data_IF_926717277291
#
_entry.id   IF_926717277291
#
_cell.length_a   1.000
_cell.length_b   1.000
_cell.length_c   1.000
_cell.angle_alpha   90.00
_cell.angle_beta   90.00
_cell.angle_gamma   90.00
#
_symmetry.space_group_name_H-M   'P 1'
#
loop_
_entity.id
_entity.type
_entity.pdbx_description
1 polymer ?
#
# COMPACT_ATOMS: atom_id res chain seq x y z
N UNK A 1 35.14 12.32 81.78
CA UNK A 1 36.40 12.96 82.25
C UNK A 1 37.51 12.96 81.30
N UNK A 2 37.80 14.37 80.18
CA UNK A 2 39.29 14.21 80.69
C UNK A 2 40.32 12.74 80.43
N UNK A 3 41.82 13.29 79.77
CA UNK A 3 42.43 14.45 79.09
C UNK A 3 42.49 13.94 77.52
N UNK A 4 43.20 15.01 76.29
CA UNK A 4 44.12 16.18 76.26
C UNK A 4 45.60 15.45 76.27
N UNK A 5 46.41 15.58 75.20
CA UNK A 5 46.59 16.60 74.49
C UNK A 5 47.60 16.60 73.42
N UNK A 6 47.42 16.95 72.18
CA UNK A 6 48.68 17.57 71.53
C UNK A 6 49.42 16.69 70.44
N UNK A 7 48.88 17.72 69.06
CA UNK A 7 50.20 18.12 68.17
C UNK A 7 51.33 17.38 67.77
N UNK A 8 51.82 17.76 66.63
CA UNK A 8 51.46 18.48 65.49
C UNK A 8 51.99 17.59 64.01
N UNK A 9 51.40 18.07 62.88
CA UNK A 9 52.12 18.13 61.45
C UNK A 9 52.26 16.89 60.87
N UNK A 10 52.03 16.54 59.85
CA UNK A 10 52.29 16.68 58.16
C UNK A 10 53.03 15.61 57.98
N UNK A 11 53.49 14.88 56.49
CA UNK A 11 52.38 14.63 55.61
C UNK A 11 52.30 13.58 55.31
N UNK A 12 50.98 13.01 54.73
CA UNK A 12 50.84 11.64 54.51
C UNK A 12 50.66 11.24 53.40
N UNK A 13 51.35 9.49 53.35
CA UNK A 13 51.12 8.89 52.31
C UNK A 13 51.58 8.77 51.37
N UNK A 14 52.52 7.72 50.59
CA UNK A 14 52.99 6.51 51.17
C UNK A 14 51.96 5.51 51.56
N UNK A 15 51.58 4.43 50.29
CA UNK A 15 51.70 2.84 50.51
C UNK A 15 52.02 2.28 49.31
N UNK A 16 52.93 1.44 48.80
CA UNK A 16 53.03 0.01 48.20
C UNK A 16 52.38 -1.24 48.82
N UNK A 17 53.06 -1.98 49.08
CA UNK A 17 53.59 -2.49 47.40
C UNK A 17 52.52 -4.54 46.84
N UNK A 18 53.61 -4.67 45.73
CA UNK A 18 53.91 -5.95 45.85
C UNK A 18 53.89 -6.58 44.70
N UNK A 19 55.13 -6.71 43.93
CA UNK A 19 56.18 -7.61 43.74
C UNK A 19 56.19 -9.09 43.11
N UNK A 20 56.17 -9.07 42.18
CA UNK A 20 57.27 -10.27 41.32
C UNK A 20 57.39 -10.08 40.39
N UNK A 21 58.90 -10.40 39.98
CA UNK A 21 59.94 -11.14 39.01
C UNK A 21 59.57 -12.36 38.06
N UNK A 22 59.90 -11.99 36.73
CA UNK A 22 60.90 -11.26 35.64
C UNK A 22 60.44 -12.23 34.41
N UNK A 23 60.93 -11.84 33.51
CA UNK A 23 61.60 -12.32 32.11
C UNK A 23 60.82 -13.58 31.37
N UNK A 24 60.28 -12.79 29.67
CA UNK A 24 61.39 -13.56 28.59
C UNK A 24 60.86 -12.65 27.40
N UNK A 25 61.77 -12.91 26.36
CA UNK A 25 61.57 -11.92 25.31
C UNK A 25 61.96 -12.50 24.33
N UNK A 26 61.90 -11.45 22.86
CA UNK A 26 61.92 -11.80 21.68
C UNK A 26 60.24 -12.30 21.17
N UNK A 27 60.23 -11.51 20.29
CA UNK A 27 60.33 -10.91 18.69
C UNK A 27 60.01 -12.50 17.75
N UNK A 28 60.34 -12.43 16.59
CA UNK A 28 59.13 -11.30 15.60
C UNK A 28 58.48 -11.55 14.32
N UNK A 29 57.24 -10.95 13.92
CA UNK A 29 56.43 -10.84 12.67
C UNK A 29 55.90 -11.76 11.80
N UNK A 30 55.25 -11.31 10.84
CA UNK A 30 54.74 -10.52 10.18
C UNK A 30 53.15 -9.79 10.14
N UNK A 31 52.68 -9.05 10.18
CA UNK A 31 51.32 -7.97 9.83
C UNK A 31 50.49 -9.35 8.54
N UNK A 32 49.66 -9.01 8.67
CA UNK A 32 48.56 -9.45 7.14
C UNK A 32 47.43 -8.46 7.60
N UNK A 33 47.49 -7.81 6.16
CA UNK A 33 46.92 -7.02 5.46
C UNK A 33 45.22 -6.90 5.63
N UNK A 34 44.40 -5.57 5.91
CA UNK A 34 43.19 -5.45 6.62
C UNK A 34 41.99 -5.98 5.40
N UNK A 35 42.23 -5.71 4.30
CA UNK A 35 41.54 -5.69 2.92
C UNK A 35 40.96 -7.80 2.67
N UNK A 36 41.24 -8.77 3.37
CA UNK A 36 40.15 -9.70 3.49
C UNK A 36 39.25 -9.88 4.13
N UNK A 37 38.92 -8.95 5.50
CA UNK A 37 37.71 -9.11 5.66
C UNK A 37 36.48 -8.03 5.19
N UNK A 38 36.23 -7.81 3.83
CA UNK A 38 35.54 -6.97 3.04
C UNK A 38 34.21 -8.11 2.68
N UNK A 39 33.76 -8.46 3.56
CA UNK A 39 32.06 -8.91 2.82
C UNK A 39 31.75 -8.67 2.05
N UNK A 40 30.80 -9.37 0.93
CA UNK A 40 30.16 -9.02 -0.49
C UNK A 40 29.45 -8.77 -0.16
N UNK A 41 29.03 -7.38 0.17
CA UNK A 41 27.66 -6.61 0.14
C UNK A 41 27.69 -5.77 -1.35
N UNK A 42 26.33 -6.64 -1.75
CA UNK A 42 26.37 -5.83 -3.34
C UNK A 42 26.22 -4.78 -3.03
N UNK A 43 26.44 -3.68 -4.21
CA UNK A 43 26.56 -2.41 -4.04
C UNK A 43 24.73 -2.02 -4.59
N UNK A 44 24.05 -1.78 -3.82
CA UNK A 44 22.93 -1.07 -3.85
C UNK A 44 22.37 -0.04 -4.71
N UNK A 45 22.57 -0.12 -5.91
CA UNK A 45 21.60 0.83 -6.54
C UNK A 45 20.70 1.92 -6.56
N UNK A 46 21.25 2.70 -5.27
CA UNK A 46 20.08 3.86 -5.09
C UNK A 46 19.44 4.44 -6.70
N UNK A 47 18.73 3.74 -7.31
CA UNK A 47 17.75 4.85 -7.78
C UNK A 47 16.51 5.39 -6.89
N UNK A 48 16.49 6.78 -6.40
CA UNK A 48 15.48 7.29 -6.01
C UNK A 48 14.22 6.89 -6.51
N UNK A 49 14.17 6.31 -7.19
CA UNK A 49 12.57 6.25 -8.21
C UNK A 49 11.77 4.87 -7.25
N UNK A 50 10.92 5.09 -6.72
CA UNK A 50 10.08 3.79 -5.84
C UNK A 50 9.71 2.53 -7.17
N UNK A 51 9.78 1.56 -6.52
CA UNK A 51 9.97 0.15 -6.98
C UNK A 51 8.57 -0.31 -7.50
N UNK A 52 7.41 0.59 -7.41
CA UNK A 52 5.90 0.95 -8.07
C UNK A 52 6.07 1.94 -9.68
N UNK A 53 7.12 2.72 -9.74
CA UNK A 53 7.65 2.50 -10.83
C UNK A 53 8.68 2.08 -11.39
N UNK A 54 9.80 1.75 -10.84
CA UNK A 54 10.83 0.95 -11.02
C UNK A 54 10.26 -0.18 -12.11
N UNK A 55 9.75 -0.83 -11.40
CA UNK A 55 9.34 -2.24 -11.91
C UNK A 55 7.71 -2.11 -12.73
N UNK A 56 7.50 -0.92 -12.92
CA UNK A 56 6.31 -0.54 -13.78
C UNK A 56 6.50 -1.61 -15.05
N UNK A 57 5.26 -2.55 -15.64
CA UNK A 57 6.08 -2.95 -16.70
C UNK A 57 5.75 -1.94 -18.28
N UNK A 58 6.13 -2.06 -18.97
CA UNK A 58 6.99 -1.72 -20.62
C UNK A 58 5.91 -1.84 -21.81
N UNK A 59 5.56 -3.05 -21.48
CA UNK A 59 5.08 -3.80 -22.60
C UNK A 59 3.85 -4.29 -22.35
N UNK A 60 2.73 -4.02 -22.66
CA UNK A 60 1.57 -4.97 -22.33
C UNK A 60 1.51 -6.29 -22.27
N UNK A 61 2.52 -7.28 -23.06
CA UNK A 61 2.75 -8.72 -22.31
C UNK A 61 3.60 -9.28 -20.92
N UNK A 62 3.73 -7.64 -20.33
CA UNK A 62 4.75 -7.83 -19.33
C UNK A 62 3.15 -7.39 -18.08
N UNK A 63 2.56 -7.13 -18.55
CA UNK A 63 1.57 -7.04 -17.43
C UNK A 63 0.88 -8.31 -16.99
N UNK A 64 0.38 -8.39 -15.55
CA UNK A 64 0.53 -9.43 -14.95
C UNK A 64 -0.80 -9.93 -15.02
N UNK A 65 -1.66 -11.53 -15.51
CA UNK A 65 -2.54 -11.95 -15.34
C UNK A 65 -3.94 -11.69 -15.46
N UNK A 66 -3.93 -11.01 -17.13
CA UNK A 66 -4.67 -10.29 -17.84
C UNK A 66 -4.80 -10.69 -19.15
N UNK A 67 -4.52 -11.94 -19.42
CA UNK A 67 -4.55 -12.89 -21.12
C UNK A 67 -5.33 -12.22 -21.88
N UNK A 68 -6.62 -12.43 -21.21
CA UNK A 68 -7.92 -11.44 -22.09
C UNK A 68 -7.72 -10.72 -22.65
N UNK A 69 -7.43 -9.74 -22.20
CA UNK A 69 -7.18 -8.05 -22.22
C UNK A 69 -5.70 -8.11 -23.29
N UNK A 70 -4.90 -8.53 -22.65
CA UNK A 70 -3.53 -8.79 -23.18
C UNK A 70 -3.09 -8.93 -24.49
N UNK A 71 -3.85 -10.20 -24.70
CA UNK A 71 -4.29 -10.65 -26.21
C UNK A 71 -4.89 -9.66 -27.19
N UNK A 72 -6.32 -9.28 -26.48
CA UNK A 72 -7.24 -8.37 -27.56
C UNK A 72 -6.01 -6.96 -27.84
N UNK A 73 -5.16 -6.26 -26.61
CA UNK A 73 -4.73 -5.11 -26.95
C UNK A 73 -3.47 -5.41 -27.62
N UNK A 74 -2.70 -6.92 -27.62
CA UNK A 74 -1.34 -7.09 -28.47
C UNK A 74 -2.23 -7.21 -30.09
N UNK A 75 -3.23 -8.14 -30.77
CA UNK A 75 -3.90 -8.01 -31.93
C UNK A 75 -4.13 -6.32 -32.09
N UNK A 76 -4.60 -5.45 -31.24
CA UNK A 76 -5.08 -4.10 -31.59
C UNK A 76 -3.89 -3.23 -31.85
N UNK A 77 -2.46 -3.42 -31.36
CA UNK A 77 -1.21 -3.39 -31.73
C UNK A 77 -0.87 -3.12 -32.99
N UNK A 78 -0.75 -5.04 -33.55
CA UNK A 78 -0.32 -4.63 -34.74
C UNK A 78 -0.91 -4.90 -35.93
N UNK A 79 -2.20 -4.86 -35.76
CA UNK A 79 -3.55 -3.81 -36.46
C UNK A 79 -3.17 -1.76 -36.30
N UNK A 80 -2.40 -1.40 -35.67
CA UNK A 80 -2.27 -0.28 -35.25
C UNK A 80 -3.68 0.73 -34.82
N UNK A 81 -4.50 -0.19 -35.10
CA UNK A 81 -5.92 0.18 -35.57
C UNK A 81 -6.42 0.23 -33.86
N UNK A 82 -6.05 1.37 -33.16
CA UNK A 82 -6.41 1.45 -31.64
C UNK A 82 -8.05 2.31 -31.63
N UNK A 83 -9.21 1.51 -31.73
CA UNK A 83 -10.42 2.25 -30.94
C UNK A 83 -10.04 2.99 -29.75
N UNK A 84 -10.96 4.23 -29.47
CA UNK A 84 -11.11 4.64 -28.22
C UNK A 84 -11.30 3.19 -27.08
N UNK A 85 -10.81 3.50 -25.80
CA UNK A 85 -10.57 2.44 -24.60
C UNK A 85 -11.48 2.95 -23.34
N UNK A 86 -11.70 2.03 -22.55
CA UNK A 86 -12.45 1.87 -22.13
C UNK A 86 -11.63 1.07 -20.37
N UNK A 87 -10.50 1.57 -19.50
CA UNK A 87 -10.10 0.68 -18.69
C UNK A 87 -10.57 0.64 -17.06
N UNK A 88 -11.63 0.26 -16.61
CA UNK A 88 -11.84 0.02 -15.54
C UNK A 88 -11.42 -1.42 -14.48
N UNK A 89 -12.04 -0.86 -12.97
CA UNK A 89 -11.34 -2.23 -12.35
C UNK A 89 -10.68 -1.82 -10.93
N UNK A 90 -10.41 -2.11 -9.92
CA UNK A 90 -9.84 -1.66 -8.71
C UNK A 90 -8.58 -1.35 -9.11
N UNK A 91 -8.09 -0.58 -7.87
CA UNK A 91 -6.94 0.24 -7.96
C UNK A 91 -5.37 -0.61 -7.62
N UNK A 92 -4.26 -0.60 -8.03
CA UNK A 92 -3.73 -1.65 -8.02
C UNK A 92 -3.22 -2.26 -9.61
N UNK A 93 -4.65 -3.12 -10.00
CA UNK A 93 -4.39 -3.78 -10.96
C UNK A 93 -3.85 -3.32 -12.55
N UNK A 94 -3.17 -2.13 -12.30
CA UNK A 94 -2.16 -1.76 -13.41
C UNK A 94 -3.14 -0.97 -14.84
N UNK A 95 -3.92 -0.97 -14.80
CA UNK A 95 -5.06 -0.10 -15.64
C UNK A 95 -3.86 1.23 -16.39
N UNK A 96 -3.70 1.64 -15.63
CA UNK A 96 -2.68 3.32 -15.90
C UNK A 96 -1.82 2.13 -17.14
N UNK A 97 -0.65 1.58 -15.82
CA UNK A 97 0.38 0.56 -16.46
C UNK A 97 0.27 0.49 -18.29
N UNK A 98 -1.33 -0.25 -18.37
CA UNK A 98 -1.16 -0.48 -19.35
C UNK A 98 -1.26 0.46 -20.96
N UNK A 99 -2.30 1.54 -20.40
CA UNK A 99 -2.32 2.59 -21.12
C UNK A 99 -0.62 3.61 -21.33
N UNK A 100 0.03 3.06 -20.61
CA UNK A 100 1.17 3.84 -20.77
C UNK A 100 2.71 2.43 -21.46
N UNK A 101 1.69 1.52 -21.50
CA UNK A 101 2.44 0.36 -22.40
C UNK A 101 2.17 0.73 -23.82
N UNK A 102 1.32 0.79 -23.84
CA UNK A 102 0.24 0.78 -25.40
C UNK A 102 0.87 1.91 -25.72
N UNK A 103 0.99 2.83 -25.74
CA UNK A 103 1.59 4.18 -25.86
C UNK A 103 3.12 4.12 -26.15
N UNK A 104 3.78 3.69 -25.47
CA UNK A 104 5.13 2.99 -25.32
C UNK A 104 5.46 2.63 -26.62
N UNK A 105 4.55 1.22 -26.91
CA UNK A 105 5.03 0.34 -27.97
C UNK A 105 4.23 0.75 -29.01
N UNK A 106 3.42 1.94 -29.65
CA UNK A 106 2.72 2.24 -30.42
C UNK A 106 4.20 3.46 -31.13
N UNK A 107 4.60 4.11 -30.15
CA UNK A 107 5.57 5.64 -30.41
C UNK A 107 6.57 5.50 -30.12
N UNK A 108 7.42 4.69 -29.04
CA UNK A 108 8.66 4.35 -28.78
C UNK A 108 9.41 5.84 -28.00
N UNK A 109 10.16 5.86 -27.36
CA UNK A 109 10.56 6.72 -26.81
C UNK A 109 11.04 8.21 -27.47
N UNK A 110 11.21 8.13 -28.78
CA UNK A 110 11.31 9.25 -29.09
C UNK A 110 10.11 10.02 -29.51
N UNK A 111 8.92 9.59 -29.75
CA UNK A 111 7.54 10.22 -30.04
C UNK A 111 6.99 10.13 -29.24
N UNK A 112 6.78 9.53 -27.95
CA UNK A 112 5.95 9.80 -26.97
C UNK A 112 5.53 10.74 -26.61
N UNK A 113 6.49 11.86 -25.89
CA UNK A 113 6.51 12.92 -25.42
C UNK A 113 5.87 14.07 -26.84
N UNK A 114 5.59 13.36 -28.06
CA UNK A 114 4.88 14.42 -28.78
C UNK A 114 3.74 14.08 -29.49
N UNK A 115 3.35 12.48 -28.55
CA UNK A 115 2.16 12.07 -29.76
C UNK A 115 0.90 11.41 -28.01
N UNK A 116 1.77 11.76 -26.97
CA UNK A 116 1.05 11.24 -25.66
C UNK A 116 1.11 12.61 -24.83
N UNK A 117 -0.28 12.46 -24.59
CA UNK A 117 -0.80 13.53 -23.36
C UNK A 117 -1.45 12.88 -22.65
N UNK A 118 -0.83 12.93 -21.45
CA UNK A 118 -1.61 12.59 -20.23
C UNK A 118 -1.83 13.54 -19.19
N UNK A 119 -3.11 13.34 -18.66
CA UNK A 119 -3.42 14.49 -17.45
C UNK A 119 -3.98 13.19 -16.38
N UNK A 120 -3.61 13.97 -15.30
CA UNK A 120 -4.97 13.61 -14.14
C UNK A 120 -5.89 14.16 -14.03
N UNK A 121 -6.69 13.57 -13.65
CA UNK A 121 -8.46 14.66 -13.97
C UNK A 121 -8.61 14.74 -12.43
N UNK A 122 -8.18 14.59 -11.56
CA UNK A 122 -8.39 15.16 -9.69
C UNK A 122 -7.66 16.33 -9.98
N UNK A 123 -6.03 16.05 -10.20
CA UNK A 123 -5.48 17.12 -9.81
C UNK A 123 -5.52 18.60 -10.28
N UNK A 124 -5.66 18.22 -11.94
CA UNK A 124 -5.72 19.53 -12.75
C UNK A 124 -7.12 20.32 -12.91
N UNK A 125 -7.45 20.62 -11.68
CA UNK A 125 -8.75 21.21 -11.07
C UNK A 125 -9.22 22.79 -11.94
N UNK A 126 -9.67 22.31 -13.23
CA UNK A 126 -10.06 23.11 -13.86
C UNK A 126 -10.98 22.73 -14.66
N UNK A 127 -11.82 22.05 -15.28
CA UNK A 127 -12.52 21.79 -16.84
C UNK A 127 -12.13 22.04 -17.62
N UNK A 128 -11.85 23.83 -18.04
CA UNK A 128 -11.71 24.63 -18.95
C UNK A 128 -10.05 24.39 -18.96
N UNK A 129 -9.44 24.50 -18.19
CA UNK A 129 -7.58 23.83 -18.49
C UNK A 129 -7.41 22.57 -18.85
N UNK A 130 -8.09 21.60 -18.69
CA UNK A 130 -7.84 20.62 -19.09
C UNK A 130 -8.73 20.37 -20.27
N UNK A 131 -9.80 21.00 -20.94
CA UNK A 131 -10.41 21.14 -21.93
C UNK A 131 -9.53 21.95 -23.05
N UNK A 132 -8.79 22.76 -22.35
CA UNK A 132 -7.84 23.85 -23.43
C UNK A 132 -6.67 22.88 -23.38
N UNK A 133 -6.43 22.05 -22.92
CA UNK A 133 -4.58 21.79 -22.97
C UNK A 133 -5.17 20.40 -24.25
N UNK A 134 -6.02 19.41 -23.96
CA UNK A 134 -6.96 18.73 -24.86
C UNK A 134 -7.11 19.34 -26.46
N UNK A 135 -8.04 20.29 -26.68
CA UNK A 135 -8.09 20.88 -27.81
C UNK A 135 -6.75 21.59 -28.36
N UNK A 136 -5.89 22.52 -27.44
CA UNK A 136 -4.47 22.35 -28.81
C UNK A 136 -3.58 21.36 -28.78
N UNK A 137 -3.73 20.21 -27.82
CA UNK A 137 -2.89 18.72 -28.19
C UNK A 137 -3.41 18.33 -29.45
N UNK A 138 -4.70 18.40 -29.34
CA UNK A 138 -5.64 17.76 -30.65
C UNK A 138 -5.75 18.83 -32.18
N UNK A 139 -5.28 20.12 -31.54
CA UNK A 139 -5.31 20.42 -32.82
C UNK A 139 -3.55 20.74 -33.42
N UNK A 140 -2.84 20.53 -33.01
CA UNK A 140 -1.11 20.35 -33.57
C UNK A 140 -1.23 18.79 -34.51
N UNK A 141 -1.41 18.99 -35.36
CA UNK A 141 -1.27 17.92 -36.92
C UNK A 141 -0.39 17.33 -36.74
N UNK A 142 -0.22 15.72 -36.75
CA UNK A 142 1.01 15.34 -36.61
C UNK A 142 0.94 14.60 -38.43
N UNK A 143 3.06 14.46 -38.22
CA UNK A 143 3.09 14.05 -39.26
C UNK A 143 2.78 12.41 -39.85
N UNK A 144 2.67 12.08 -41.56
CA UNK A 144 2.41 10.66 -41.86
C UNK A 144 3.28 9.77 -41.14
N UNK A 145 2.30 8.48 -41.34
CA UNK A 145 3.00 7.37 -40.35
C UNK A 145 4.35 6.50 -41.07
N UNK A 146 5.40 7.28 -41.19
CA UNK A 146 6.44 6.30 -41.24
C UNK A 146 6.98 5.97 -39.95
N UNK A 147 7.33 3.96 -40.18
CA UNK A 147 7.72 3.74 -39.11
C UNK A 147 9.52 4.08 -38.51
N UNK A 148 9.39 4.98 -37.40
CA UNK A 148 10.89 5.47 -37.03
C UNK A 148 11.33 4.83 -36.06
N UNK A 149 12.72 4.01 -35.59
CA UNK A 149 13.37 3.26 -34.49
C UNK A 149 12.22 1.73 -34.52
N UNK A 150 11.66 1.23 -35.59
CA UNK A 150 11.30 0.28 -35.75
C UNK A 150 9.77 0.24 -35.20
N UNK A 151 9.14 1.26 -34.34
CA UNK A 151 8.03 1.28 -34.03
C UNK A 151 6.45 1.62 -34.96
N UNK A 152 5.25 1.26 -34.76
CA UNK A 152 4.37 1.17 -36.09
C UNK A 152 3.76 2.44 -35.43
N UNK A 153 4.34 3.63 -35.83
CA UNK A 153 3.49 4.45 -35.09
C UNK A 153 2.40 5.34 -36.32
N UNK A 154 1.37 5.26 -36.01
CA UNK A 154 0.26 5.60 -36.74
C UNK A 154 -0.08 6.77 -36.56
N UNK A 155 -1.08 7.43 -38.08
CA UNK A 155 -1.52 8.72 -38.03
C UNK A 155 -2.34 9.52 -36.99
N UNK A 156 -2.20 9.15 -35.80
CA UNK A 156 -2.93 9.67 -34.73
C UNK A 156 -1.83 10.06 -33.27
N UNK A 157 -2.69 11.12 -32.56
CA UNK A 157 -2.31 10.57 -31.08
C UNK A 157 -2.89 10.09 -30.00
N UNK A 158 -2.28 10.05 -29.13
CA UNK A 158 -2.94 9.04 -27.40
C UNK A 158 -3.11 10.62 -26.79
N UNK A 159 -4.41 10.41 -26.05
CA UNK A 159 -4.61 11.25 -24.77
C UNK A 159 -5.27 10.13 -23.69
N UNK A 160 -4.39 10.22 -22.25
CA UNK A 160 -4.69 9.52 -21.33
C UNK A 160 -5.01 10.27 -20.57
N UNK A 161 -6.47 10.04 -20.02
CA UNK A 161 -7.01 10.69 -18.96
C UNK A 161 -7.25 9.77 -17.39
N UNK A 162 -5.97 9.92 -16.60
CA UNK A 162 -6.26 8.97 -15.75
C UNK A 162 -7.47 9.76 -14.33
N UNK A 163 -8.60 9.00 -13.55
CA UNK A 163 -9.13 9.13 -12.34
C UNK A 163 -10.41 9.64 -13.17
N UNK A 164 -10.41 9.81 -14.33
CA UNK A 164 -11.72 10.01 -15.05
C UNK A 164 -13.48 10.15 -14.60
N UNK A 165 -13.45 9.16 -13.72
CA UNK A 165 -14.44 9.31 -12.48
C UNK A 165 -14.58 10.31 -11.28
N UNK A 166 -13.29 10.70 -11.15
CA UNK A 166 -13.35 11.91 -10.29
C UNK A 166 -13.14 13.53 -10.99
N UNK A 167 -13.90 13.47 -12.22
CA UNK A 167 -14.47 14.64 -12.98
C UNK A 167 -15.65 14.86 -12.59
N UNK A 168 -16.04 16.56 -11.93
CA UNK A 168 -16.94 16.98 -11.72
C UNK A 168 -18.43 16.88 -12.70
N UNK A 169 -19.56 17.07 -12.09
CA UNK A 169 -20.51 16.64 -13.27
C UNK A 169 -20.53 17.19 -14.38
N UNK A 170 -20.20 18.77 -14.15
CA UNK A 170 -19.72 20.07 -15.14
C UNK A 170 -19.01 19.46 -16.28
N UNK A 171 -17.85 18.67 -15.50
CA UNK A 171 -16.46 18.32 -16.13
C UNK A 171 -17.32 16.63 -17.53
N UNK A 172 -18.11 15.96 -16.56
CA UNK A 172 -18.57 14.81 -17.32
C UNK A 172 -20.43 15.27 -18.32
N UNK A 173 -20.70 16.07 -18.04
CA UNK A 173 -21.71 17.53 -18.70
C UNK A 173 -21.41 17.70 -20.07
N UNK A 174 -19.45 18.11 -20.47
CA UNK A 174 -19.56 18.16 -21.24
C UNK A 174 -19.36 16.98 -22.53
N UNK A 175 -19.88 15.75 -21.98
CA UNK A 175 -20.06 14.37 -23.03
C UNK A 175 -20.98 14.34 -23.38
N UNK A 176 -22.44 13.73 -22.34
CA UNK A 176 -23.04 13.47 -21.34
C UNK A 176 -23.35 12.42 -20.79
N UNK A 177 -24.07 11.99 -19.70
CA UNK A 177 -23.78 11.83 -18.33
C UNK A 177 -24.05 10.60 -17.89
N UNK A 178 -23.65 10.33 -16.59
CA UNK A 178 -23.95 9.21 -15.39
C UNK A 178 -23.70 8.02 -15.84
N UNK A 179 -22.97 7.00 -15.23
CA UNK A 179 -22.72 5.64 -14.50
C UNK A 179 -21.32 5.64 -14.03
N UNK A 180 -20.60 6.43 -14.02
CA UNK A 180 -18.87 6.45 -13.02
C UNK A 180 -18.13 6.71 -14.97
N UNK A 181 -18.60 6.30 -15.81
CA UNK A 181 -18.40 6.64 -16.85
C UNK A 181 -19.63 6.89 -18.00
N UNK A 182 -19.54 8.32 -18.55
CA UNK A 182 -21.08 8.93 -18.95
C UNK A 182 -21.41 7.66 -20.24
N UNK A 183 -22.52 7.32 -20.86
CA UNK A 183 -22.92 6.07 -21.48
C UNK A 183 -22.19 6.95 -22.99
N UNK A 184 -22.59 7.28 -23.45
CA UNK A 184 -21.88 8.31 -24.78
C UNK A 184 -20.10 8.02 -24.75
N UNK A 185 -19.62 7.86 -23.60
CA UNK A 185 -18.03 7.26 -23.82
C UNK A 185 -18.25 6.07 -23.50
N UNK A 186 -19.20 5.30 -22.52
CA UNK A 186 -19.24 3.92 -22.51
C UNK A 186 -19.25 3.17 -23.79
N UNK A 187 -19.90 3.52 -24.79
CA UNK A 187 -20.30 2.81 -26.09
C UNK A 187 -19.86 2.94 -27.33
N UNK A 188 -18.71 4.50 -27.32
CA UNK A 188 -18.17 5.30 -28.30
C UNK A 188 -16.62 4.31 -27.86
N UNK A 189 -16.25 3.40 -26.40
CA UNK A 189 -14.97 2.82 -26.02
C UNK A 189 -15.18 1.37 -25.82
N UNK A 190 -13.94 0.72 -26.77
CA UNK A 190 -13.65 -0.75 -26.05
C UNK A 190 -13.20 -0.57 -24.48
N UNK A 191 -14.36 -1.41 -23.84
CA UNK A 191 -14.32 -1.48 -22.21
C UNK A 191 -13.80 -2.80 -22.03
N UNK A 192 -12.58 -2.72 -21.10
CA UNK A 192 -11.84 -3.44 -20.76
C UNK A 192 -12.08 -3.63 -19.50
N UNK A 193 -12.26 -4.64 -18.87
CA UNK A 193 -11.79 -4.73 -17.33
C UNK A 193 -10.85 -5.62 -16.35
N UNK A 194 -10.49 -4.93 -15.92
CA UNK A 194 -9.20 -4.95 -14.86
C UNK A 194 -9.87 -5.76 -13.70
N UNK A 195 -9.45 -6.89 -13.34
CA UNK A 195 -9.93 -8.09 -12.41
C UNK A 195 -8.76 -7.61 -11.48
N UNK A 196 -9.36 -7.92 -9.61
CA UNK A 196 -8.27 -8.03 -8.79
C UNK A 196 -7.41 -9.38 -9.02
N UNK A 197 -5.85 -8.97 -9.17
CA UNK A 197 -4.91 -10.35 -9.07
C UNK A 197 -5.05 -11.31 -8.19
N UNK A 198 -4.61 -12.67 -8.30
CA UNK A 198 -4.84 -13.87 -7.47
C UNK A 198 -3.33 -13.23 -6.85
N UNK A 199 -3.47 -14.53 -5.85
CA UNK A 199 -2.41 -14.30 -5.21
C UNK A 199 -0.99 -14.96 -5.26
N UNK A 200 -1.36 -16.00 -6.06
CA UNK A 200 -0.40 -16.70 -6.84
C UNK A 200 0.49 -15.65 -7.69
N UNK A 201 -0.43 -15.01 -8.78
CA UNK A 201 0.52 -13.98 -9.05
C UNK A 201 0.97 -13.10 -8.53
N UNK A 202 0.21 -12.02 -7.60
CA UNK A 202 0.89 -11.47 -7.03
C UNK A 202 2.21 -11.56 -6.22
N UNK A 203 2.08 -13.23 -5.61
CA UNK A 203 3.30 -13.73 -5.10
C UNK A 203 4.68 -13.82 -5.80
N UNK A 204 4.23 -14.89 -7.61
CA UNK A 204 4.90 -14.71 -8.25
C UNK A 204 6.29 -13.14 -8.41
N UNK A 205 5.04 -11.91 -8.91
CA UNK A 205 5.36 -10.97 -8.92
C UNK A 205 6.64 -10.24 -7.76
N UNK A 206 5.94 -10.15 -6.53
CA UNK A 206 6.46 -10.02 -5.24
C UNK A 206 7.90 -10.61 -5.12
N UNK A 207 8.11 -12.50 -5.47
CA UNK A 207 9.05 -12.88 -5.58
C UNK A 207 10.84 -12.12 -6.70
N UNK A 208 9.50 -11.70 -7.75
CA UNK A 208 10.40 -11.39 -9.06
C UNK A 208 11.18 -10.13 -8.34
N UNK A 209 10.73 -9.09 -7.58
CA UNK A 209 10.64 -8.15 -7.09
C UNK A 209 11.85 -8.14 -6.32
N UNK A 210 11.74 -9.09 -4.64
CA UNK A 210 12.54 -9.71 -3.66
C UNK A 210 13.81 -10.21 -4.33
N UNK A 211 13.96 -11.11 -5.35
CA UNK A 211 15.09 -11.44 -6.02
C UNK A 211 15.98 -10.52 -6.68
N UNK A 212 15.08 -9.60 -7.37
CA UNK A 212 16.30 -8.56 -7.91
C UNK A 212 16.86 -7.78 -6.94
N UNK A 213 16.00 -6.94 -5.74
CA UNK A 213 16.82 -6.28 -4.83
C UNK A 213 17.59 -7.21 -3.33
N UNK A 214 17.63 -8.52 -3.76
CA UNK A 214 18.37 -9.33 -2.74
C UNK A 214 17.41 -9.35 -1.26
N UNK A 215 16.02 -9.02 -1.40
CA UNK A 215 15.40 -9.51 -0.43
C UNK A 215 15.00 -11.06 -0.35
N UNK A 216 14.79 -11.50 1.40
CA UNK A 216 14.27 -12.99 1.56
C UNK A 216 12.94 -12.44 2.47
N UNK A 217 11.88 -13.01 1.34
CA UNK A 217 10.62 -12.73 2.51
C UNK A 217 10.55 -14.31 2.94
N UNK A 218 9.72 -14.88 4.07
CA UNK A 218 9.37 -15.79 4.22
C UNK A 218 7.66 -16.13 3.97
N UNK A 219 7.88 -17.49 3.45
CA UNK A 219 6.33 -17.68 2.91
C UNK A 219 5.20 -17.97 3.71
N UNK A 220 5.08 -17.29 4.93
CA UNK A 220 4.53 -16.76 5.79
C UNK A 220 3.77 -15.37 5.39
N UNK A 221 5.27 -14.67 5.82
CA UNK A 221 5.24 -13.13 4.92
C UNK A 221 4.28 -13.02 4.10
N UNK A 222 4.84 -13.66 3.02
CA UNK A 222 4.75 -13.68 1.22
C UNK A 222 2.90 -14.04 1.28
N UNK A 223 2.49 -15.36 2.15
CA UNK A 223 0.89 -15.14 2.07
C UNK A 223 0.27 -14.10 3.19
N UNK A 224 0.86 -13.39 3.99
CA UNK A 224 0.10 -12.41 4.47
C UNK A 224 0.09 -10.67 3.97
N UNK A 225 1.52 -10.19 3.21
CA UNK A 225 1.24 -9.41 2.11
C UNK A 225 0.43 -9.81 1.12
N UNK A 226 -0.47 -10.81 0.70
CA UNK A 226 -1.47 -10.64 -0.21
C UNK A 226 -2.44 -10.47 0.02
N UNK A 227 -3.04 -11.26 1.46
CA UNK A 227 -3.95 -10.84 1.92
C UNK A 227 -4.10 -9.47 2.10
N UNK A 228 -3.59 -9.18 3.09
CA UNK A 228 -3.45 -7.27 3.24
C UNK A 228 -3.49 -6.90 2.31
N UNK A 229 -3.03 -6.68 0.91
CA UNK A 229 -3.18 -6.11 -0.13
C UNK A 229 -4.19 -6.23 -1.47
N UNK A 230 -5.17 -7.46 -0.58
CA UNK A 230 -6.48 -7.73 -1.76
C UNK A 230 -6.46 -7.59 -3.00
N UNK A 231 -5.43 -8.10 -3.80
CA UNK A 231 -4.90 -8.09 -5.12
C UNK A 231 -4.70 -6.57 -5.66
N UNK A 232 -4.14 -5.87 -5.02
CA UNK A 232 -3.68 -4.46 -5.06
C UNK A 232 -2.02 -4.78 -5.05
N UNK A 233 -1.60 -4.95 -6.47
CA UNK A 233 -0.03 -5.00 -6.19
C UNK A 233 0.95 -3.56 -6.12
N UNK A 234 0.42 -2.40 -6.36
CA UNK A 234 0.79 -0.89 -6.15
C UNK A 234 1.20 -1.25 -4.68
N UNK A 235 -0.05 -1.36 -3.59
CA UNK A 235 0.12 -1.30 -1.88
C UNK A 235 1.54 -2.82 -1.62
N UNK A 236 0.71 -3.73 -2.54
CA UNK A 236 1.77 -4.86 -2.21
C UNK A 236 3.36 -4.46 -2.25
N UNK A 237 3.71 -3.61 -3.09
CA UNK A 237 4.96 -2.91 -3.94
C UNK A 237 5.40 -1.99 -2.63
N UNK A 238 4.69 -0.94 -2.71
CA UNK A 238 4.45 0.15 -1.18
C UNK A 238 4.91 -0.38 0.00
N UNK A 239 4.56 -1.82 0.71
CA UNK A 239 4.67 -2.30 1.65
C UNK A 239 6.07 -3.20 1.76
N UNK A 240 6.75 -3.48 0.66
CA UNK A 240 8.32 -4.09 1.26
C UNK A 240 9.06 -3.53 0.51
N UNK A 241 8.93 -1.93 -0.11
CA UNK A 241 10.05 -0.71 -0.84
C UNK A 241 10.62 -0.35 0.73
N UNK A 242 11.75 -0.68 0.80
CA UNK A 242 12.69 0.43 2.36
C UNK A 242 12.79 1.91 1.41
N UNK A 243 12.19 3.18 2.00
CA UNK A 243 12.22 3.81 2.25
C UNK A 243 13.87 4.57 1.83
N UNK A 244 14.34 5.66 0.86
CA UNK A 244 15.45 5.63 0.85
C UNK A 244 16.27 6.66 2.37
N UNK A 245 17.39 6.68 2.30
CA UNK A 245 18.35 7.67 4.10
C UNK A 245 17.99 9.00 3.52
N UNK A 246 17.31 9.38 2.63
CA UNK A 246 16.71 11.12 2.92
C UNK A 246 15.79 11.09 3.93
N UNK A 247 16.30 11.96 5.12
CA UNK A 247 15.49 12.14 6.33
C UNK A 247 14.52 13.71 5.32
N UNK A 248 14.64 14.31 4.43
CA UNK A 248 14.32 15.36 3.72
C UNK A 248 12.52 14.99 3.10
N UNK A 249 12.70 13.72 2.79
CA UNK A 249 11.82 13.71 1.82
C UNK A 249 10.34 12.85 2.80
N UNK A 250 10.73 12.36 4.10
CA UNK A 250 9.78 11.67 4.74
C UNK A 250 8.75 12.65 5.32
N UNK A 251 8.73 14.14 5.18
CA UNK A 251 7.83 15.21 5.15
C UNK A 251 6.97 15.82 4.52
N UNK A 252 6.80 15.35 3.04
CA UNK A 252 6.27 15.73 2.07
C UNK A 252 5.07 14.92 1.59
N UNK A 253 4.80 13.62 2.00
CA UNK A 253 3.69 12.69 1.93
C UNK A 253 3.29 12.37 3.39
N UNK A 254 2.12 12.77 3.32
CA UNK A 254 1.65 12.30 4.99
C UNK A 254 1.08 11.24 5.68
N UNK A 255 1.65 10.10 5.10
CA UNK A 255 1.86 8.73 4.83
C UNK A 255 2.54 7.92 5.74
N UNK A 256 2.77 7.34 6.98
CA UNK A 256 3.46 6.60 7.98
C UNK A 256 3.55 5.30 7.88
N UNK A 257 3.94 5.12 6.38
CA UNK A 257 4.06 3.70 5.84
C UNK A 257 5.76 3.25 5.59
N UNK A 258 6.10 2.90 6.96
CA UNK A 258 7.75 2.86 7.57
C UNK A 258 8.24 1.25 6.67
N UNK A 259 8.03 1.00 5.38
CA UNK A 259 7.95 -0.05 4.82
C UNK A 259 9.76 -1.24 5.03
N UNK A 260 8.83 -2.35 4.80
CA UNK A 260 9.54 -3.22 6.39
C UNK A 260 10.73 -3.50 6.22
N UNK A 261 11.43 -3.74 5.22
CA UNK A 261 12.87 -3.62 4.77
C UNK A 261 14.05 -2.91 5.26
N UNK A 262 13.18 -1.68 5.67
CA UNK A 262 14.45 -0.46 6.04
C UNK A 262 14.00 -0.85 8.06
N UNK A 263 13.13 -1.38 8.44
CA UNK A 263 13.28 -1.25 10.08
C UNK A 263 13.97 -2.72 10.70
N UNK A 264 13.55 -4.17 9.48
CA UNK A 264 14.14 -5.46 10.17
C UNK A 264 15.01 -5.74 9.18
N UNK A 265 15.67 -5.14 8.49
CA UNK A 265 16.49 -5.73 7.14
C UNK A 265 16.45 -6.58 6.31
N UNK A 266 17.24 -7.55 5.83
CA UNK A 266 17.09 -8.31 4.82
C UNK A 266 16.49 -9.33 4.77
N UNK A 267 15.55 -9.99 6.13
CA UNK A 267 14.79 -10.98 6.20
C UNK A 267 13.30 -10.24 6.55
N UNK A 268 12.20 -10.30 5.73
CA UNK A 268 10.77 -9.45 6.54
C UNK A 268 9.59 -10.75 6.92
N UNK A 269 9.38 -10.99 8.58
CA UNK A 269 8.35 -11.78 9.04
C UNK A 269 6.57 -11.40 8.50
N UNK A 270 6.09 -11.72 9.14
CA UNK A 270 4.22 -11.45 9.06
C UNK A 270 4.40 -10.19 10.27
N UNK A 271 4.94 -10.46 11.30
CA UNK A 271 4.68 -9.40 12.18
C UNK A 271 4.89 -8.04 11.80
N UNK A 272 6.40 -7.94 11.08
CA UNK A 272 6.88 -6.66 10.24
C UNK A 272 5.48 -6.00 9.59
N UNK A 273 5.51 -6.98 8.60
CA UNK A 273 4.30 -6.86 7.74
C UNK A 273 2.50 -5.99 8.14
N UNK A 274 2.42 -6.63 9.37
CA UNK A 274 1.56 -5.88 9.92
C UNK A 274 1.62 -4.29 10.54
N UNK A 275 2.77 -4.57 11.39
CA UNK A 275 2.94 -3.62 12.09
C UNK A 275 3.10 -2.17 10.45
N UNK A 276 3.48 -2.00 9.44
CA UNK A 276 4.29 -1.94 8.23
C UNK A 276 2.82 -1.27 7.59
N UNK A 277 1.62 -1.96 7.59
CA UNK A 277 0.42 -1.88 6.76
C UNK A 277 -0.68 -0.85 8.11
N UNK A 278 -0.42 -0.96 8.78
CA UNK A 278 -1.00 -0.28 9.73
C UNK A 278 -2.53 -1.59 9.58
N UNK A 279 -2.40 -2.72 9.91
CA UNK A 279 -3.49 -3.14 9.78
C UNK A 279 -3.60 -4.09 11.32
N UNK A 280 -4.86 -3.78 11.96
CA UNK A 280 -4.78 -4.27 13.21
C UNK A 280 -4.61 -5.98 13.61
N UNK A 281 -3.52 -6.55 14.83
CA UNK A 281 -3.38 -7.84 14.94
C UNK A 281 -4.92 -8.31 14.83
N UNK A 282 -4.99 -9.99 14.12
CA UNK A 282 -6.10 -10.40 14.59
C UNK A 282 -6.30 -11.15 16.23
N UNK A 283 -5.55 -10.88 17.09
CA UNK A 283 -5.45 -11.29 17.96
C UNK A 283 -6.07 -10.38 19.24
N UNK A 284 -6.28 -8.71 18.56
CA UNK A 284 -7.02 -7.86 19.31
C UNK A 284 -8.66 -7.77 18.87
N UNK A 285 -8.72 -8.47 17.23
CA UNK A 285 -10.52 -8.08 16.41
C UNK A 285 -11.38 -9.78 17.37
N UNK A 286 -10.13 -10.73 17.12
CA UNK A 286 -10.75 -11.34 17.53
C UNK A 286 -10.97 -11.56 19.61
N UNK A 287 -10.04 -10.90 20.20
CA UNK A 287 -9.65 -10.48 21.38
C UNK A 287 -11.75 -9.66 21.69
N UNK A 288 -11.81 -8.77 21.03
CA UNK A 288 -13.19 -7.58 21.06
C UNK A 288 -14.10 -8.64 20.99
N UNK A 289 -14.37 -9.37 19.75
CA UNK A 289 -15.71 -10.59 19.57
C UNK A 289 -15.75 -11.71 20.64
N UNK A 290 -14.35 -11.96 21.51
CA UNK A 290 -15.01 -12.84 22.17
C UNK A 290 -14.97 -11.79 23.88
N UNK A 291 -15.07 -10.86 23.84
CA UNK A 291 -15.92 -10.40 25.04
C UNK A 291 -16.90 -9.90 24.35
N UNK A 292 -17.49 -9.65 23.52
CA UNK A 292 -18.46 -9.19 23.27
C UNK A 292 -19.79 -10.67 23.40
N UNK A 293 -19.19 -11.40 23.13
CA UNK A 293 -19.25 -12.71 23.15
C UNK A 293 -19.60 -13.77 24.43
N UNK A 294 -18.82 -13.05 25.31
CA UNK A 294 -19.20 -13.39 27.15
C UNK A 294 -20.04 -12.44 27.63
N UNK A 295 -20.90 -11.17 26.36
CA UNK A 295 -22.20 -10.64 27.25
C UNK A 295 -21.54 -9.29 28.36
N UNK A 296 -20.62 -9.33 28.47
CA UNK A 296 -19.86 -8.54 29.78
C UNK A 296 -19.65 -6.83 29.37
N UNK A 297 -20.76 -6.13 29.31
CA UNK A 297 -20.60 -4.45 28.97
C UNK A 297 -19.17 -3.76 29.32
N UNK A 298 -19.33 -4.31 30.42
CA UNK A 298 -17.89 -2.98 31.30
C UNK A 298 -16.87 -4.15 30.79
N UNK A 299 -16.67 -5.25 30.53
CA UNK A 299 -15.54 -5.68 29.54
C UNK A 299 -15.19 -5.31 28.29
N UNK A 300 -16.57 -5.12 27.53
CA UNK A 300 -16.61 -4.41 26.31
C UNK A 300 -16.44 -3.15 25.90
N UNK A 301 -16.56 -2.27 27.05
CA UNK A 301 -16.56 -1.49 26.90
C UNK A 301 -14.92 -0.53 27.43
N UNK A 302 -14.27 -1.44 28.21
CA UNK A 302 -12.55 -1.70 29.05
C UNK A 302 -12.16 -1.85 27.41
N UNK A 303 -12.45 -3.00 26.57
CA UNK A 303 -11.74 -3.45 25.60
C UNK A 303 -11.61 -2.06 24.19
N UNK A 304 -12.85 -1.49 24.05
CA UNK A 304 -13.10 -0.52 23.07
C UNK A 304 -12.41 0.84 23.69
N UNK A 305 -12.03 1.00 24.45
CA UNK A 305 -11.08 2.12 25.40
C UNK A 305 -9.60 1.62 24.74
N UNK A 306 -9.37 0.61 25.22
CA UNK A 306 -8.15 -0.58 24.64
C UNK A 306 -7.64 -0.10 23.47
N UNK A 307 -8.79 -0.11 22.45
CA UNK A 307 -8.10 -0.23 21.13
C UNK A 307 -7.98 1.73 20.91
N UNK A 308 -8.91 2.08 20.92
CA UNK A 308 -8.81 3.67 20.83
C UNK A 308 -7.79 4.39 21.93
N UNK A 309 -6.89 3.69 22.90
CA UNK A 309 -5.90 4.42 23.00
C UNK A 309 -4.64 3.83 22.54
N UNK A 310 -4.49 2.69 21.67
CA UNK A 310 -3.63 1.73 20.96
C UNK A 310 -3.58 2.57 19.60
N UNK A 311 -4.79 3.50 19.54
CA UNK A 311 -4.80 3.90 18.04
C UNK A 311 -5.13 3.98 17.14
N UNK A 312 -6.29 2.30 16.70
CA UNK A 312 -6.43 1.52 15.69
C UNK A 312 -7.47 2.51 15.23
N UNK A 313 -7.76 2.65 13.73
CA UNK A 313 -8.55 3.51 12.94
C UNK A 313 -9.77 2.44 13.24
N UNK A 314 -11.09 3.19 13.49
CA UNK A 314 -12.50 2.21 13.84
C UNK A 314 -13.22 1.77 12.62
N UNK A 315 -12.79 2.58 11.56
CA UNK A 315 -13.49 1.22 10.03
C UNK A 315 -12.50 0.65 9.74
N UNK A 316 -11.08 0.67 10.10
CA UNK A 316 -10.45 -0.86 9.97
C UNK A 316 -11.16 -1.97 10.64
N UNK A 317 -11.02 -1.42 12.23
CA UNK A 317 -11.91 -2.53 13.01
C UNK A 317 -13.03 -3.38 12.50
N UNK A 318 -13.90 -2.09 12.10
CA UNK A 318 -15.40 -2.65 11.42
C UNK A 318 -15.29 -3.45 10.32
N UNK A 319 -14.74 -3.52 9.52
CA UNK A 319 -14.00 -4.28 8.18
C UNK A 319 -13.45 -5.49 9.11
N UNK A 320 -12.11 -5.39 9.32
CA UNK A 320 -11.93 -6.79 9.90
C UNK A 320 -12.52 -7.55 10.80
N UNK A 321 -13.43 -6.92 12.08
CA UNK A 321 -15.00 -8.00 12.58
C UNK A 321 -15.94 -8.24 11.56
N UNK A 322 -16.57 -7.50 10.26
CA UNK A 322 -17.00 -8.01 9.60
C UNK A 322 -16.59 -9.45 8.73
N UNK A 323 -15.22 -9.27 8.70
CA UNK A 323 -14.46 -10.65 7.99
C UNK A 323 -14.82 -11.85 9.40
N UNK A 324 -14.76 -11.41 10.35
CA UNK A 324 -14.30 -12.42 11.14
C UNK A 324 -15.95 -12.94 11.58
N UNK A 325 -17.09 -12.13 11.98
CA UNK A 325 -18.54 -12.32 11.98
C UNK A 325 -19.20 -13.34 10.66
N UNK A 326 -18.72 -12.56 9.21
CA UNK A 326 -19.26 -14.09 8.27
C UNK A 326 -18.27 -15.10 8.59
N UNK A 327 -17.12 -15.27 8.72
CA UNK A 327 -16.35 -16.51 8.92
C UNK A 327 -16.67 -17.73 9.83
N UNK A 328 -17.28 -16.70 11.36
CA UNK A 328 -17.57 -17.68 12.25
C UNK A 328 -18.59 -18.61 11.81
N UNK A 329 -18.87 -20.15 12.27
CA UNK A 329 -19.66 -21.02 12.02
C UNK A 329 -20.45 -20.84 13.53
N UNK A 330 -19.97 -20.55 14.88
CA UNK A 330 -20.80 -20.73 15.83
C UNK A 330 -22.10 -19.80 15.93
N UNK A 331 -22.19 -18.94 15.15
CA UNK A 331 -23.76 -17.83 14.70
C UNK A 331 -24.55 -18.20 14.05
N UNK A 332 -25.51 -18.04 14.13
CA UNK A 332 -27.00 -18.41 13.20
C UNK A 332 -27.24 -16.98 12.33
N UNK A 333 -27.39 -17.46 10.81
CA UNK A 333 -27.65 -16.49 9.60
C UNK A 333 -28.82 -15.36 10.02
N UNK A 334 -29.55 -15.42 11.08
CA UNK A 334 -29.99 -14.24 11.88
C UNK A 334 -29.41 -13.18 12.70
N UNK A 335 -28.33 -13.92 13.63
CA UNK A 335 -27.73 -13.27 14.47
C UNK A 335 -26.56 -12.20 13.49
N UNK A 336 -26.13 -12.98 12.71
CA UNK A 336 -24.91 -12.50 11.78
C UNK A 336 -26.10 -11.46 10.73
N UNK A 337 -26.81 -11.73 10.34
CA UNK A 337 -27.76 -10.32 9.34
C UNK A 337 -27.86 -9.30 10.59
N UNK A 338 -28.58 -9.45 11.86
CA UNK A 338 -28.27 -8.09 12.94
C UNK A 338 -27.03 -7.53 13.13
N UNK A 339 -25.97 -8.60 13.12
CA UNK A 339 -24.52 -8.18 13.25
C UNK A 339 -23.76 -7.33 12.02
N UNK A 340 -24.57 -7.44 10.76
CA UNK A 340 -23.79 -6.92 9.56
C UNK A 340 -24.76 -5.99 9.26
N UNK A 341 -25.91 -5.70 9.74
CA UNK A 341 -26.73 -4.27 9.52
C UNK A 341 -26.28 -3.15 10.32
N UNK A 342 -25.62 -3.68 11.55
CA UNK A 342 -25.32 -2.88 12.58
C UNK A 342 -23.81 -2.22 12.08
N UNK A 343 -23.09 -3.07 11.26
CA UNK A 343 -21.83 -2.98 10.98
C UNK A 343 -21.95 -1.79 10.22
N UNK A 344 -23.13 -2.13 8.45
CA UNK A 344 -23.32 -0.84 7.95
C UNK A 344 -23.45 0.29 8.12
N UNK A 345 -24.61 0.56 9.48
CA UNK A 345 -24.99 1.66 9.85
C UNK A 345 -24.25 2.35 10.65
N UNK A 346 -23.13 1.72 11.19
CA UNK A 346 -22.39 2.00 11.57
C UNK A 346 -20.69 2.74 10.84
N UNK A 347 -20.57 1.70 10.09
CA UNK A 347 -19.69 2.32 9.00
C UNK A 347 -20.08 3.48 8.26
N UNK A 348 -21.15 3.91 7.94
CA UNK A 348 -21.75 4.94 7.25
C UNK A 348 -21.63 5.94 8.39
N UNK A 349 -21.69 5.91 9.42
CA UNK A 349 -21.64 7.25 10.72
C UNK A 349 -19.99 7.48 10.33
N UNK A 350 -19.06 6.62 10.56
CA UNK A 350 -17.55 7.31 10.17
C UNK A 350 -17.41 7.90 9.21
N UNK A 351 -17.97 7.42 8.00
CA UNK A 351 -18.14 8.05 6.69
C UNK A 351 -18.48 9.55 6.80
N UNK A 352 -19.74 9.63 7.52
CA UNK A 352 -20.35 10.77 7.62
C UNK A 352 -19.68 11.83 8.69
N UNK A 353 -18.44 11.29 9.53
CA UNK A 353 -17.70 11.88 10.51
C UNK A 353 -18.26 11.82 11.82
N UNK A 354 -18.74 10.82 12.06
CA UNK A 354 -19.14 10.54 13.99
C UNK A 354 -17.93 9.92 14.48
N UNK A 355 -18.35 10.47 16.16
CA UNK A 355 -17.10 9.95 17.02
C UNK A 355 -16.86 8.31 16.97
N UNK A 356 -16.07 7.84 17.16
CA UNK A 356 -15.43 6.69 16.85
C UNK A 356 -15.24 5.34 17.87
N UNK A 357 -15.50 6.35 18.84
CA UNK A 357 -15.07 5.44 20.52
C UNK A 357 -17.22 5.35 20.47
N UNK A 358 -17.89 6.39 20.37
CA UNK A 358 -19.46 5.89 20.62
C UNK A 358 -19.55 4.82 19.19
N UNK A 359 -19.30 5.10 18.06
CA UNK A 359 -19.36 4.01 17.06
C UNK A 359 -18.99 2.70 17.12
N UNK A 360 -17.73 2.23 17.84
CA UNK A 360 -17.26 1.34 18.08
C UNK A 360 -18.09 0.47 19.56
N UNK A 361 -18.43 1.46 20.29
CA UNK A 361 -18.93 0.82 21.95
C UNK A 361 -21.16 0.68 20.99
N UNK A 362 -21.51 1.16 20.16
CA UNK A 362 -22.55 0.79 19.69
C UNK A 362 -22.46 -0.89 18.92
N UNK A 363 -21.51 -1.07 18.17
CA UNK A 363 -21.36 -2.22 17.72
C UNK A 363 -21.04 -3.48 18.77
N UNK A 364 -20.07 -2.94 19.86
CA UNK A 364 -19.93 -3.98 20.87
C UNK A 364 -21.47 -4.41 21.61
N UNK A 365 -22.02 -3.29 21.50
CA UNK A 365 -23.41 -3.02 22.43
C UNK A 365 -24.50 -4.35 21.44
N UNK A 366 -24.38 -3.72 19.96
CA UNK A 366 -25.37 -4.92 18.88
C UNK A 366 -24.86 -5.91 19.00
N UNK A 367 -23.77 -6.23 18.88
CA UNK A 367 -22.85 -7.65 18.87
C UNK A 367 -23.31 -8.71 19.96
N UNK A 368 -23.18 -7.57 21.33
CA UNK A 368 -23.82 -8.18 22.40
C UNK A 368 -25.17 -9.00 22.56
N UNK A 369 -26.17 -7.46 21.78
CA UNK A 369 -27.39 -8.14 22.19
C UNK A 369 -27.57 -8.91 20.99
N UNK A 370 -27.27 -9.25 20.05
CA UNK A 370 -27.41 -10.43 18.64
C UNK A 370 -26.90 -11.47 19.28
N UNK A 371 -25.67 -12.05 20.10
CA UNK A 371 -25.30 -13.18 20.48
C UNK A 371 -25.94 -13.70 21.71
N UNK A 372 -26.73 -12.67 22.60
CA UNK A 372 -27.35 -13.29 23.44
C UNK A 372 -28.89 -13.14 23.24
N UNK A 373 -29.24 -13.29 22.09
CA UNK A 373 -30.68 -13.68 21.18
C UNK A 373 -31.70 -12.26 21.63
N UNK A 374 -31.07 -11.02 21.82
CA UNK A 374 -32.27 -9.84 23.25
C UNK A 374 -33.12 -9.79 21.98
N UNK A 375 -34.23 -9.60 22.23
CA UNK A 375 -35.34 -9.18 21.12
C UNK A 375 -34.88 -7.24 21.24
N UNK A 376 -34.93 -6.93 19.46
CA UNK A 376 -35.15 -5.48 19.05
C UNK A 376 -36.29 -5.19 19.62
N UNK A 377 -36.16 -3.93 20.14
CA UNK A 377 -36.98 -2.46 20.61
C UNK A 377 -37.36 -1.96 19.30
N UNK A 378 -38.24 -2.75 18.56
CA UNK A 378 -38.49 -2.08 17.31
C UNK A 378 -39.34 -0.79 17.24
N UNK A 379 -38.35 0.56 17.30
CA UNK A 379 -38.97 1.41 17.13
C UNK A 379 -39.61 1.54 15.65
N UNK A 380 -40.90 1.56 15.93
CA UNK A 380 -42.08 1.67 14.86
C UNK A 380 -41.61 3.63 14.57
N UNK A 381 -41.14 3.66 14.04
CA UNK A 381 -41.44 5.44 13.12
C UNK A 381 -42.24 5.16 12.25
N UNK A 382 -43.38 5.99 12.44
CA UNK A 382 -45.03 6.38 12.07
C UNK A 382 -45.19 7.43 11.12
#
# INVERSE_FOLDING_TARGET
MRANFGKIHKSGKNKSPNFTQKFSTTQSSPEKSEDEVKRKMAPVLQSSQPWVEKYRPKQVKDVAHQEEVVRVLTNTLETANCPHMLFYGPPGTGKTTTALAIAHQLFGPELYKSRVLELNASDDRGINVVRTKIKTFAAVAVGSGQRRGGYPCPPYKIIILDEADSMTEDAQACLFQFYWIIEPLASRCAKFRFKPLSEEVMSSRVLHICNEEGLNLDAEALSTLSSISQGDLRRAITYLQPMSNDEAYALSFGEMLQGAARLFGSSITSKDLISVSGVIPPEVVEGLFAVCRSGDFDLANKEVNNIIAEGYPASLLLSQLFDVVVETEDISDEQKARICKCLAEVDKCLVDGADEYLQLLDVASNVIRAVCNMPEEFQYDC
#
